data_IF_880696289005
#
_entry.id   IF_880696289005
#
_cell.length_a   1.000
_cell.length_b   1.000
_cell.length_c   1.000
_cell.angle_alpha   90.00
_cell.angle_beta   90.00
_cell.angle_gamma   90.00
#
_symmetry.space_group_name_H-M   'P 1'
#
loop_
_entity.id
_entity.type
_entity.pdbx_description
1 polymer ?
#
# COMPACT_ATOMS: atom_id res chain seq x y z
N UNK A 1 17.91 18.42 16.41
CA UNK A 1 19.35 17.68 16.87
C UNK A 1 20.19 16.59 15.99
N UNK A 2 21.30 16.82 15.65
CA UNK A 2 21.51 16.25 14.70
C UNK A 2 22.41 14.81 14.22
N UNK A 3 22.07 14.20 15.41
CA UNK A 3 22.53 12.38 15.59
C UNK A 3 20.92 11.65 16.14
N UNK A 4 19.99 12.25 15.79
CA UNK A 4 18.81 11.37 16.22
C UNK A 4 18.90 10.79 17.40
N UNK A 5 19.28 11.26 18.25
CA UNK A 5 18.94 10.07 19.59
C UNK A 5 17.89 10.82 20.38
N UNK A 6 17.74 12.46 20.45
CA UNK A 6 16.37 12.41 20.82
C UNK A 6 14.88 12.42 20.39
N UNK A 7 14.86 10.95 20.43
CA UNK A 7 13.39 10.49 19.68
C UNK A 7 12.27 10.83 20.87
N UNK A 8 11.35 11.18 20.49
CA UNK A 8 10.24 11.67 21.00
C UNK A 8 8.93 10.97 20.91
N UNK A 9 8.10 10.39 21.23
CA UNK A 9 6.65 9.58 20.58
C UNK A 9 6.10 11.40 19.85
N UNK A 10 5.55 11.26 19.04
CA UNK A 10 5.02 12.80 18.25
C UNK A 10 3.16 12.80 18.52
N UNK A 11 2.54 11.60 19.15
CA UNK A 11 1.28 11.41 19.75
C UNK A 11 1.58 12.18 21.55
N UNK A 12 1.03 13.28 21.44
CA UNK A 12 0.58 14.03 22.57
C UNK A 12 0.10 13.06 23.93
N UNK A 13 0.24 13.27 25.54
CA UNK A 13 -0.10 12.80 25.98
C UNK A 13 -1.61 13.21 26.50
N UNK A 14 -2.12 14.80 25.62
CA UNK A 14 -3.56 15.07 25.47
C UNK A 14 -4.38 14.16 24.47
N UNK A 15 -3.58 13.71 23.47
CA UNK A 15 -4.28 13.27 22.92
C UNK A 15 -4.53 11.86 23.21
N UNK A 16 -3.18 11.21 23.80
CA UNK A 16 -3.39 9.76 24.43
C UNK A 16 -4.73 9.79 25.11
N UNK A 17 -4.70 10.92 26.28
CA UNK A 17 -6.14 11.23 27.42
C UNK A 17 -7.42 11.23 26.78
N UNK A 18 -7.12 11.93 25.25
CA UNK A 18 -9.01 11.89 24.64
C UNK A 18 -9.24 10.49 24.40
N UNK A 19 -8.69 9.70 23.59
CA UNK A 19 -8.82 8.62 23.65
C UNK A 19 -9.34 7.50 24.68
N UNK A 20 -8.32 7.43 25.63
CA UNK A 20 -8.94 6.83 26.44
C UNK A 20 -9.83 7.04 27.29
N UNK A 21 -10.35 8.15 27.54
CA UNK A 21 -11.69 8.70 27.67
C UNK A 21 -12.59 8.62 27.24
N UNK A 22 -12.71 8.86 25.71
CA UNK A 22 -13.56 8.78 24.88
C UNK A 22 -14.11 7.04 24.67
N UNK A 23 -13.44 5.73 24.84
CA UNK A 23 -13.17 4.86 24.37
C UNK A 23 -13.78 4.11 26.15
N UNK A 24 -12.97 5.25 27.22
CA UNK A 24 -13.17 4.18 28.58
C UNK A 24 -12.10 3.15 28.61
N UNK A 25 -11.23 2.87 28.01
CA UNK A 25 -10.11 2.16 27.87
C UNK A 25 -8.23 2.82 28.42
N UNK A 26 -8.16 2.53 29.40
CA UNK A 26 -6.55 2.93 30.38
C UNK A 26 -5.66 2.16 29.07
N UNK A 27 -5.67 0.86 28.75
CA UNK A 27 -4.74 0.47 28.16
C UNK A 27 -5.00 0.09 27.22
N UNK A 28 -5.42 2.11 26.67
CA UNK A 28 -5.19 1.97 24.94
C UNK A 28 -3.11 2.96 24.94
N UNK A 29 -2.83 2.63 23.81
CA UNK A 29 -1.46 3.45 24.15
C UNK A 29 -1.32 4.31 22.94
N UNK A 30 -0.01 5.34 22.89
CA UNK A 30 0.21 5.72 21.70
C UNK A 30 0.32 5.07 20.34
N UNK A 31 0.71 3.66 20.29
CA UNK A 31 1.01 3.13 18.99
C UNK A 31 -0.20 2.61 18.74
N UNK A 32 -0.99 2.10 19.93
CA UNK A 32 -2.65 2.00 19.22
C UNK A 32 -3.51 2.94 18.68
N UNK A 33 -3.01 4.43 18.68
CA UNK A 33 -3.92 5.20 18.40
C UNK A 33 -3.21 5.23 16.27
N UNK A 34 -1.72 5.13 16.76
CA UNK A 34 -1.07 5.62 15.16
C UNK A 34 -1.76 4.39 14.42
N UNK A 35 -2.00 3.07 14.63
CA UNK A 35 -2.54 1.84 14.41
C UNK A 35 -3.16 2.40 13.55
N UNK A 36 -4.76 2.93 14.31
CA UNK A 36 -6.05 3.32 14.89
C UNK A 36 -6.13 4.08 13.37
N UNK A 37 -5.58 5.51 13.29
CA UNK A 37 -5.54 6.31 12.51
C UNK A 37 -5.09 5.61 11.22
N UNK A 38 -4.11 4.74 10.62
CA UNK A 38 -3.64 4.10 9.74
C UNK A 38 -4.98 3.26 9.35
N UNK A 39 -5.88 2.26 10.30
CA UNK A 39 -6.86 1.69 9.84
C UNK A 39 -8.25 2.74 9.18
N UNK A 40 -8.24 3.94 9.64
CA UNK A 40 -9.31 4.73 9.60
C UNK A 40 -9.08 5.21 8.09
N UNK A 41 -7.82 5.66 7.71
CA UNK A 41 -7.42 6.34 6.53
C UNK A 41 -7.56 5.21 5.38
N UNK A 42 -7.81 3.64 5.82
CA UNK A 42 -7.68 2.77 4.74
C UNK A 42 -9.64 2.40 4.56
N UNK A 43 -10.31 3.15 5.80
CA UNK A 43 -12.01 2.32 6.20
C UNK A 43 -12.74 2.87 4.36
N UNK A 44 -13.06 2.28 3.63
CA UNK A 44 -13.95 2.73 2.43
C UNK A 44 -15.17 4.10 2.66
N UNK A 45 -15.37 3.69 3.55
CA UNK A 45 -17.00 4.96 4.00
C UNK A 45 -16.31 6.00 4.30
N UNK A 46 -14.99 5.82 5.14
CA UNK A 46 -14.57 7.01 5.76
C UNK A 46 -13.81 8.05 4.40
N UNK A 47 -13.12 7.07 3.91
CA UNK A 47 -12.75 7.75 2.41
C UNK A 47 -13.81 8.51 1.28
N UNK A 48 -14.51 7.93 1.23
CA UNK A 48 -15.73 7.94 0.32
C UNK A 48 -16.68 9.21 1.08
N UNK A 49 -16.96 9.29 2.12
CA UNK A 49 -17.65 10.40 2.96
C UNK A 49 -17.19 11.56 2.54
N UNK A 50 -15.62 11.74 3.13
CA UNK A 50 -14.86 12.46 3.43
C UNK A 50 -13.96 13.19 2.33
N UNK A 51 -14.59 12.43 0.95
CA UNK A 51 -13.83 12.83 -0.22
C UNK A 51 -13.15 13.94 -0.42
N UNK A 52 -14.04 15.09 -0.93
CA UNK A 52 -13.74 16.51 -0.82
C UNK A 52 -12.56 17.25 0.20
N UNK A 53 -12.93 16.86 1.18
CA UNK A 53 -12.09 17.57 2.81
C UNK A 53 -10.48 17.17 2.18
N UNK A 54 -10.50 15.55 2.21
CA UNK A 54 -9.44 15.14 1.84
C UNK A 54 -8.50 15.32 0.75
N UNK A 55 -9.34 16.36 -0.41
CA UNK A 55 -8.83 16.85 -1.26
C UNK A 55 -8.02 17.87 -0.93
N UNK A 56 -8.76 18.53 -0.04
CA UNK A 56 -8.55 19.83 0.12
C UNK A 56 -7.66 20.73 1.18
N UNK A 57 -7.34 19.56 2.26
CA UNK A 57 -6.94 19.38 4.02
C UNK A 57 -6.62 18.09 4.28
N UNK A 58 -5.90 18.75 5.65
CA UNK A 58 -5.59 17.75 6.27
C UNK A 58 -6.24 16.75 6.96
N UNK A 59 -6.50 15.54 6.82
CA UNK A 59 -7.51 14.22 7.60
C UNK A 59 -8.37 15.02 8.99
N UNK A 60 -9.41 14.92 8.73
CA UNK A 60 -9.90 15.35 10.43
C UNK A 60 -10.11 13.58 10.81
N UNK A 61 -9.99 13.21 12.16
CA UNK A 61 -9.92 12.25 12.67
C UNK A 61 -11.55 11.79 14.07
N UNK A 62 -12.25 11.11 13.36
CA UNK A 62 -12.97 10.72 14.04
C UNK A 62 -12.59 9.35 14.55
N UNK A 63 -13.60 9.33 15.92
CA UNK A 63 -13.96 8.34 16.75
C UNK A 63 -14.35 7.52 16.03
N UNK A 64 -13.99 6.22 15.60
CA UNK A 64 -14.81 4.95 15.36
C UNK A 64 -15.49 4.16 16.11
N UNK A 65 -16.48 3.63 16.13
CA UNK A 65 -17.20 3.11 17.13
C UNK A 65 -16.62 2.25 17.53
N UNK A 66 -15.83 1.30 16.82
CA UNK A 66 -14.77 0.09 17.24
C UNK A 66 -13.27 0.40 17.54
N UNK A 67 -12.37 1.13 18.19
CA UNK A 67 -11.07 1.19 18.60
C UNK A 67 -10.41 0.33 17.80
N UNK A 68 -10.29 -0.62 18.51
CA UNK A 68 -9.15 -2.23 18.95
C UNK A 68 -9.95 -2.77 17.55
N UNK A 69 -10.70 -2.62 16.47
CA UNK A 69 -10.90 -3.37 15.35
C UNK A 69 -9.96 -2.21 14.74
N UNK A 70 -10.11 -1.26 14.27
CA UNK A 70 -9.17 -0.46 13.19
C UNK A 70 -7.90 -0.15 13.45
N UNK A 71 -7.74 -0.20 14.84
CA UNK A 71 -6.01 -0.24 15.49
C UNK A 71 -5.52 -1.75 14.87
N UNK A 72 -6.34 -3.42 15.32
CA UNK A 72 -5.63 -4.21 14.70
C UNK A 72 -5.56 -4.58 13.18
N UNK A 73 -6.55 -3.71 12.42
CA UNK A 73 -6.20 -3.54 10.99
C UNK A 73 -5.42 -2.40 10.86
N UNK A 74 -5.19 -1.65 11.20
CA UNK A 74 -4.00 -0.61 11.02
C UNK A 74 -2.35 -1.27 11.55
N UNK A 75 -2.46 -1.91 12.38
CA UNK A 75 -1.38 -2.73 12.66
C UNK A 75 -0.81 -3.73 11.56
N UNK A 76 -1.85 -4.36 10.88
CA UNK A 76 -1.86 -5.94 10.21
C UNK A 76 -1.34 -4.92 9.02
N UNK A 77 -2.14 -3.82 8.56
CA UNK A 77 -1.62 -2.85 7.02
C UNK A 77 -0.10 -2.27 7.06
N UNK A 78 0.14 -1.97 8.25
CA UNK A 78 1.51 -1.48 8.56
C UNK A 78 2.94 -2.26 8.15
N UNK A 79 2.06 -3.30 9.19
CA UNK A 79 3.39 -4.36 8.93
C UNK A 79 3.74 -4.86 7.77
N UNK A 80 2.57 -5.05 6.95
CA UNK A 80 3.10 -5.61 5.41
C UNK A 80 3.34 -4.65 4.22
N UNK A 81 2.86 -3.49 4.40
CA UNK A 81 3.55 -2.40 3.51
C UNK A 81 4.67 -1.95 4.36
N UNK A 82 5.28 -1.86 5.77
CA UNK A 82 6.59 -1.92 5.58
C UNK A 82 7.81 -3.10 5.49
N UNK A 83 7.17 -4.27 5.35
CA UNK A 83 7.83 -5.66 5.30
C UNK A 83 7.69 -5.76 3.70
N UNK A 84 7.09 -4.98 2.66
CA UNK A 84 7.07 -5.43 1.19
C UNK A 84 7.71 -6.03 0.53
N UNK A 85 8.94 -5.75 0.44
CA UNK A 85 9.92 -6.28 -0.08
C UNK A 85 10.71 -7.46 0.54
N UNK A 86 10.41 -7.94 1.90
CA UNK A 86 10.22 -9.42 2.48
C UNK A 86 9.41 -10.10 2.46
N UNK A 87 7.87 -9.51 2.13
CA UNK A 87 7.15 -10.74 2.49
C UNK A 87 6.75 -11.67 1.57
N UNK A 88 5.83 -12.36 2.10
CA UNK A 88 5.26 -13.43 1.39
C UNK A 88 5.33 -13.35 -0.01
N UNK A 89 5.31 -14.57 -0.78
CA UNK A 89 4.99 -14.28 -2.59
C UNK A 89 3.95 -15.04 -3.00
N UNK A 90 3.41 -14.20 -3.57
CA UNK A 90 2.29 -14.95 -4.56
C UNK A 90 2.91 -15.80 -5.73
N UNK A 91 2.28 -17.04 -5.97
CA UNK A 91 3.00 -17.72 -6.83
C UNK A 91 2.26 -17.54 -8.17
N UNK A 92 3.11 -16.85 -9.12
CA UNK A 92 2.70 -16.87 -10.27
C UNK A 92 3.49 -17.52 -11.68
N UNK A 93 2.43 -17.62 -13.03
CA UNK A 93 2.74 -18.82 -13.70
C UNK A 93 3.60 -18.30 -14.37
N UNK A 94 4.85 -18.94 -14.44
CA UNK A 94 6.47 -18.21 -14.98
C UNK A 94 6.07 -18.56 -16.44
N UNK A 95 6.05 -18.55 -17.53
CA UNK A 95 6.05 -18.75 -18.77
C UNK A 95 7.49 -18.27 -19.46
N UNK A 96 8.76 -18.85 -19.71
CA UNK A 96 9.48 -18.84 -20.18
C UNK A 96 10.06 -19.31 -22.10
N UNK A 97 10.45 -18.09 -22.82
CA UNK A 97 10.59 -18.70 -23.74
C UNK A 97 11.94 -19.04 -23.92
N UNK A 98 12.11 -19.71 -25.45
CA UNK A 98 13.35 -20.26 -25.63
C UNK A 98 15.03 -19.67 -25.36
N UNK A 99 15.77 -20.54 -24.71
CA UNK A 99 17.67 -19.84 -24.86
C UNK A 99 17.66 -19.59 -23.46
N UNK A 100 18.80 -18.56 -23.10
CA UNK A 100 19.30 -18.76 -21.57
C UNK A 100 18.58 -18.04 -21.02
N UNK A 101 18.60 -18.35 -19.75
CA UNK A 101 17.56 -17.75 -18.81
C UNK A 101 18.28 -15.86 -18.49
N UNK A 102 17.29 -15.48 -18.73
CA UNK A 102 17.29 -13.76 -18.55
C UNK A 102 16.46 -13.25 -17.38
N UNK A 103 16.35 -12.49 -16.53
CA UNK A 103 16.04 -11.93 -15.36
C UNK A 103 15.77 -10.32 -15.49
N UNK A 104 16.58 -9.85 -16.56
CA UNK A 104 17.20 -8.44 -15.90
C UNK A 104 15.56 -7.85 -16.60
N UNK A 105 15.52 -6.97 -15.91
CA UNK A 105 14.20 -5.91 -16.39
C UNK A 105 14.83 -4.86 -17.44
N UNK A 106 14.07 -4.50 -18.47
CA UNK A 106 14.02 -3.35 -19.58
C UNK A 106 13.13 -2.63 -19.16
N UNK A 107 11.73 -3.03 -19.74
CA UNK A 107 10.60 -2.41 -19.41
C UNK A 107 9.45 -3.47 -19.93
N UNK A 108 8.77 -3.54 -18.58
CA UNK A 108 7.64 -4.87 -18.73
C UNK A 108 5.81 -3.95 -19.39
N UNK A 109 5.65 -4.96 -19.80
CA UNK A 109 4.35 -4.24 -20.56
C UNK A 109 3.17 -5.55 -20.22
N UNK A 110 2.57 -4.71 -19.49
CA UNK A 110 1.03 -5.93 -19.14
C UNK A 110 0.21 -6.03 -20.80
N UNK A 111 -0.18 -7.50 -20.60
CA UNK A 111 -0.79 -7.96 -21.89
C UNK A 111 -2.43 -8.35 -21.28
N UNK A 112 -3.67 -8.25 -22.40
CA UNK A 112 -4.90 -8.90 -22.10
C UNK A 112 -5.60 -7.49 -21.36
N UNK A 113 -4.88 -6.13 -21.41
CA UNK A 113 -5.82 -5.15 -20.40
C UNK A 113 -7.17 -5.02 -20.83
N UNK A 114 -8.10 -4.89 -19.71
CA UNK A 114 -9.12 -4.50 -19.93
C UNK A 114 -9.80 -3.63 -19.03
N UNK A 115 -10.68 -2.84 -19.20
CA UNK A 115 -11.42 -2.44 -17.99
C UNK A 115 -12.21 -3.03 -17.11
N UNK A 116 -12.49 -2.35 -16.03
CA UNK A 116 -12.98 -3.01 -14.73
C UNK A 116 -13.68 -1.47 -13.64
N UNK A 117 -15.26 -1.70 -13.83
CA UNK A 117 -15.73 -0.78 -12.99
C UNK A 117 -15.28 -1.17 -11.49
N UNK A 118 -15.28 -0.26 -10.55
CA UNK A 118 -15.13 -0.27 -9.52
C UNK A 118 -15.64 0.57 -8.58
N UNK A 119 -16.28 0.76 -7.15
CA UNK A 119 -16.17 2.07 -6.31
C UNK A 119 -15.89 3.28 -6.53
N UNK A 120 -14.62 3.15 -6.43
CA UNK A 120 -13.66 5.02 -7.09
C UNK A 120 -13.90 4.91 -8.66
N UNK A 121 -14.27 4.29 -9.26
CA UNK A 121 -14.57 4.63 -10.77
C UNK A 121 -13.96 3.51 -11.89
N UNK A 122 -13.39 3.42 -13.06
CA UNK A 122 -13.37 2.20 -14.07
C UNK A 122 -11.61 2.21 -13.88
N UNK A 123 -11.13 1.40 -13.65
CA UNK A 123 -9.36 1.10 -13.60
C UNK A 123 -9.23 0.04 -14.61
N UNK A 124 -7.82 -0.01 -15.15
CA UNK A 124 -7.33 -1.11 -15.67
C UNK A 124 -6.69 -2.28 -15.17
N UNK A 125 -7.27 -3.35 -15.75
CA UNK A 125 -6.74 -4.93 -14.63
C UNK A 125 -5.99 -5.40 -15.97
N UNK A 126 -4.66 -6.44 -15.74
CA UNK A 126 -4.28 -7.16 -16.58
C UNK A 126 -4.11 -8.79 -16.12
N UNK A 127 -3.96 -9.44 -16.64
CA UNK A 127 -3.76 -11.24 -16.22
C UNK A 127 -2.45 -11.30 -16.53
N UNK A 128 -1.75 -10.69 -17.40
CA UNK A 128 -0.62 -11.19 -17.72
C UNK A 128 0.31 -9.90 -17.86
N UNK A 129 1.80 -10.15 -17.23
CA UNK A 129 3.04 -8.84 -17.35
C UNK A 129 3.93 -9.23 -18.58
N UNK A 130 4.30 -9.23 -19.63
CA UNK A 130 5.51 -9.54 -20.55
C UNK A 130 6.64 -8.81 -19.67
N UNK A 131 7.44 -9.54 -18.77
CA UNK A 131 8.44 -9.23 -18.33
C UNK A 131 10.16 -8.65 -18.83
N UNK A 132 10.03 -9.61 -19.82
CA UNK A 132 11.53 -9.54 -21.07
C UNK A 132 10.40 -10.42 -21.96
N UNK A 133 11.87 -10.42 -22.90
CA UNK A 133 11.56 -11.34 -24.02
C UNK A 133 11.56 -12.80 -23.32
N UNK A 134 12.36 -13.50 -22.49
CA UNK A 134 12.57 -14.62 -22.09
C UNK A 134 11.53 -14.74 -21.12
N UNK A 135 11.11 -13.79 -20.00
CA UNK A 135 9.42 -14.41 -18.82
C UNK A 135 8.27 -13.55 -19.34
N UNK A 136 7.74 -14.14 -19.38
CA UNK A 136 6.10 -13.50 -18.55
C UNK A 136 5.65 -14.03 -17.58
N UNK A 137 4.93 -13.28 -17.34
CA UNK A 137 4.64 -13.54 -15.68
C UNK A 137 2.74 -13.60 -15.98
N UNK A 138 2.16 -14.98 -15.46
CA UNK A 138 0.72 -15.15 -15.83
C UNK A 138 -0.44 -15.46 -14.46
N UNK A 139 -1.28 -15.16 -14.60
CA UNK A 139 -2.30 -15.65 -13.33
C UNK A 139 -1.97 -14.45 -12.19
N UNK A 140 -1.98 -13.09 -12.88
CA UNK A 140 -2.54 -11.77 -11.87
C UNK A 140 -3.83 -11.75 -11.42
N UNK A 141 -4.10 -12.12 -10.28
CA UNK A 141 -5.58 -11.67 -10.03
C UNK A 141 -5.98 -10.34 -10.21
N UNK A 142 -7.37 -9.66 -10.40
CA UNK A 142 -7.67 -8.87 -10.71
C UNK A 142 -7.80 -8.32 -9.41
N UNK A 143 -8.11 -8.60 -8.15
CA UNK A 143 -8.24 -7.97 -6.99
C UNK A 143 -6.60 -7.04 -6.20
N UNK A 144 -5.70 -7.46 -7.31
CA UNK A 144 -4.46 -6.88 -6.98
C UNK A 144 -4.58 -5.29 -7.30
N UNK A 145 -5.35 -5.08 -8.17
CA UNK A 145 -5.87 -3.48 -8.62
C UNK A 145 -6.75 -2.99 -7.58
N UNK A 146 -7.31 -3.49 -6.91
CA UNK A 146 -8.43 -2.76 -6.04
C UNK A 146 -7.08 -1.57 -5.34
N UNK A 147 -6.35 -2.21 -4.29
CA UNK A 147 -5.19 -1.61 -3.77
C UNK A 147 -4.63 -0.43 -4.47
N UNK A 148 -5.43 0.98 -4.20
CA UNK A 148 -4.78 1.93 -4.83
C UNK A 148 -4.09 3.07 -4.60
N UNK A 149 -2.42 3.95 -4.80
CA UNK A 149 -1.84 4.60 -4.79
C UNK A 149 -1.85 5.53 -5.12
N UNK A 150 -2.76 6.73 -4.98
CA UNK A 150 -3.67 7.96 -5.74
C UNK A 150 -4.07 7.41 -6.80
N UNK A 151 -3.74 7.64 -8.18
CA UNK A 151 -4.54 7.33 -9.59
C UNK A 151 -3.60 5.69 -10.08
N UNK A 152 -3.13 5.01 -9.20
CA UNK A 152 -2.25 3.45 -9.90
C UNK A 152 -2.62 2.25 -9.09
N UNK A 153 -2.81 1.26 -9.20
CA UNK A 153 -2.59 0.25 -8.20
C UNK A 153 -0.98 0.03 -7.60
N UNK A 154 -0.88 -0.89 -6.55
CA UNK A 154 0.36 -0.86 -6.55
C UNK A 154 1.54 -1.42 -7.11
N UNK A 155 0.57 -2.70 -8.22
CA UNK A 155 1.78 -3.30 -9.10
C UNK A 155 1.38 -2.55 -9.92
N UNK A 156 0.98 -1.48 -10.63
CA UNK A 156 0.91 -0.36 -11.77
C UNK A 156 1.90 1.03 -11.43
N UNK A 157 2.28 0.77 -10.31
CA UNK A 157 3.45 1.83 -9.97
C UNK A 157 4.80 0.85 -9.69
N UNK A 158 4.83 -0.20 -9.82
CA UNK A 158 5.77 -1.20 -9.89
C UNK A 158 6.24 -1.16 -11.54
N UNK A 159 5.78 -1.46 -12.25
CA UNK A 159 5.89 -1.44 -13.45
C UNK A 159 6.08 -0.03 -14.16
N UNK A 160 5.68 0.75 -13.61
CA UNK A 160 6.00 2.21 -14.46
C UNK A 160 7.30 2.73 -13.66
N UNK A 161 8.11 2.04 -12.82
CA UNK A 161 9.38 2.55 -11.86
C UNK A 161 10.50 1.81 -12.04
N UNK A 162 10.16 0.55 -12.21
CA UNK A 162 11.18 -0.91 -12.68
C UNK A 162 11.02 -0.55 -14.07
N UNK A 163 11.67 0.30 -14.87
CA UNK A 163 12.59 -0.05 -16.03
C UNK A 163 13.82 0.54 -16.77
N UNK A 164 14.71 0.70 -17.56
CA UNK A 164 15.52 1.37 -17.52
C UNK A 164 15.29 2.28 -17.81
N UNK A 165 15.23 3.92 -17.81
CA UNK A 165 15.28 5.07 -18.04
C UNK A 165 16.53 5.63 -18.24
N UNK A 166 17.02 6.30 -19.28
CA UNK A 166 18.22 7.17 -19.41
C UNK A 166 17.53 8.50 -19.15
N UNK A 167 17.87 9.95 -18.47
CA UNK A 167 17.54 11.32 -18.45
C UNK A 167 18.98 12.12 -19.65
N UNK A 168 18.07 12.21 -20.44
CA UNK A 168 18.64 13.09 -21.44
C UNK A 168 19.23 14.44 -21.18
N UNK A 169 18.85 14.94 -20.29
CA UNK A 169 19.76 16.31 -19.71
C UNK A 169 20.80 15.51 -19.24
N UNK A 170 21.13 14.45 -17.96
CA UNK A 170 22.11 14.58 -17.50
C UNK A 170 23.00 12.91 -17.71
N UNK A 171 22.35 12.45 -18.48
CA UNK A 171 23.00 11.37 -18.77
C UNK A 171 23.16 10.45 -18.15
N UNK A 172 22.16 10.57 -17.21
CA UNK A 172 21.96 9.54 -15.90
C UNK A 172 21.11 8.15 -16.58
N UNK A 173 21.65 7.15 -16.10
CA UNK A 173 21.01 6.05 -16.52
C UNK A 173 20.43 5.04 -15.12
N UNK A 174 18.85 5.29 -15.01
CA UNK A 174 18.06 4.83 -14.21
C UNK A 174 17.90 3.41 -14.18
N UNK A 175 18.89 2.41 -13.14
CA UNK A 175 18.79 0.55 -13.91
C UNK A 175 18.02 0.02 -12.95
N UNK A 176 17.23 -0.49 -12.62
CA UNK A 176 16.48 -1.29 -11.26
C UNK A 176 17.20 -2.72 -11.28
N UNK A 177 17.95 -2.95 -12.19
CA UNK A 177 18.94 -4.39 -12.34
C UNK A 177 20.03 -4.24 -11.52
N UNK A 178 20.43 -2.83 -11.03
CA UNK A 178 21.37 -2.26 -10.46
C UNK A 178 21.13 -2.41 -8.63
N UNK A 179 20.30 -2.64 -8.31
CA UNK A 179 19.81 -2.33 -6.82
C UNK A 179 20.23 -3.34 -6.22
N UNK A 180 20.28 -4.75 -6.59
CA UNK A 180 20.51 -6.09 -6.20
C UNK A 180 21.10 -7.02 -6.86
N UNK A 181 22.74 -6.72 -7.37
CA UNK A 181 23.19 -7.41 -8.25
C UNK A 181 23.52 -8.70 -8.26
N UNK A 182 23.39 -9.09 -6.92
CA UNK A 182 23.48 -10.48 -6.64
C UNK A 182 22.62 -11.09 -6.89
N UNK A 183 21.14 -11.09 -6.71
CA UNK A 183 19.94 -11.50 -7.06
C UNK A 183 19.48 -11.13 -8.38
N UNK A 184 19.50 -11.54 -9.35
CA UNK A 184 18.55 -11.50 -10.56
C UNK A 184 17.51 -11.46 -10.88
N UNK A 185 16.93 -12.42 -9.97
CA UNK A 185 15.51 -12.12 -9.30
C UNK A 185 14.93 -11.77 -8.83
N UNK A 186 15.68 -10.44 -8.36
CA UNK A 186 14.86 -9.63 -7.00
C UNK A 186 13.91 -8.64 -7.95
N UNK A 187 13.80 -8.27 -8.88
CA UNK A 187 12.21 -7.66 -9.44
C UNK A 187 11.15 -8.53 -9.95
N UNK A 188 11.17 -9.87 -10.22
CA UNK A 188 10.69 -10.22 -10.61
C UNK A 188 9.82 -11.11 -9.00
N UNK A 189 10.88 -11.47 -8.02
CA UNK A 189 10.25 -11.69 -6.86
C UNK A 189 9.52 -11.03 -5.92
N UNK A 190 10.07 -9.30 -6.44
CA UNK A 190 9.40 -8.07 -6.05
C UNK A 190 7.73 -8.05 -6.55
N UNK A 191 7.69 -8.26 -7.95
CA UNK A 191 6.15 -8.60 -8.31
C UNK A 191 5.64 -9.39 -7.78
N UNK A 192 5.73 -10.12 -7.21
CA UNK A 192 4.89 -11.56 -6.67
C UNK A 192 4.52 -11.33 -5.10
N UNK A 193 5.88 -10.51 -4.44
CA UNK A 193 5.41 -9.74 -2.92
C UNK A 193 4.23 -8.62 -3.43
N UNK A 194 4.45 -7.83 -4.36
CA UNK A 194 3.50 -6.51 -4.35
C UNK A 194 2.08 -7.47 -4.57
N UNK A 195 2.30 -8.31 -5.96
CA UNK A 195 0.87 -8.99 -5.98
C UNK A 195 0.05 -9.81 -4.59
N UNK A 196 1.15 -10.39 -3.24
CA UNK A 196 0.92 -10.96 -2.42
C UNK A 196 -0.01 -10.10 -1.06
N UNK A 197 1.63 -8.51 -1.24
CA UNK A 197 1.24 -7.76 -0.34
C UNK A 197 -0.98 -7.08 -1.10
N UNK A 198 -0.67 -6.40 -2.24
CA UNK A 198 -2.01 -5.93 -2.32
C UNK A 198 -3.59 -6.52 -2.32
N UNK A 199 -3.25 -8.21 -2.54
CA UNK A 199 -4.37 -8.79 -2.02
C UNK A 199 -4.61 -9.08 -0.88
N UNK A 200 -3.89 -9.13 0.08
CA UNK A 200 -3.77 -9.09 1.90
C UNK A 200 -4.53 -7.90 2.01
N UNK A 201 -3.59 -6.62 1.74
CA UNK A 201 -4.24 -5.53 2.06
C UNK A 201 -6.42 -5.24 1.36
N UNK A 202 -6.37 -5.45 0.73
CA UNK A 202 -7.19 -5.81 0.01
C UNK A 202 -8.35 -6.48 1.19
N UNK A 203 -7.87 -7.68 1.25
CA UNK A 203 -8.28 -8.68 2.35
C UNK A 203 -8.67 -7.68 3.50
N UNK A 204 -7.92 -6.87 4.16
CA UNK A 204 -7.57 -6.19 5.52
C UNK A 204 -8.83 -5.27 5.26
N UNK A 205 -8.58 -4.37 3.94
CA UNK A 205 -9.74 -3.78 3.50
C UNK A 205 -11.42 -3.67 3.60
N UNK A 206 -11.89 -5.01 3.04
CA UNK A 206 -12.72 -5.67 2.85
C UNK A 206 -13.30 -6.10 4.70
N UNK A 207 -12.30 -6.65 5.04
CA UNK A 207 -13.06 -7.07 7.02
C UNK A 207 -13.15 -5.43 7.80
N UNK A 208 -12.38 -4.46 7.34
CA UNK A 208 -12.66 -3.13 8.09
C UNK A 208 -14.13 -2.50 7.66
N UNK A 209 -14.57 -2.70 6.12
CA UNK A 209 -15.46 -2.32 5.28
C UNK A 209 -16.89 -3.12 5.82
N UNK A 210 -16.86 -3.82 6.84
CA UNK A 210 -17.39 -4.97 7.63
C UNK A 210 -18.09 -3.97 9.09
N UNK A 211 -17.08 -3.22 9.54
CA UNK A 211 -17.19 -2.15 10.84
C UNK A 211 -18.02 -1.14 10.49
N UNK A 212 -19.17 -1.07 11.44
CA UNK A 212 -20.05 0.16 11.44
C UNK A 212 -18.98 1.30 11.95
N UNK A 213 -19.23 2.39 10.29
CA UNK A 213 -18.89 4.07 10.09
C UNK A 213 -20.22 4.55 10.78
N UNK A 214 -20.05 5.22 12.28
CA UNK A 214 -20.79 6.08 12.29
C UNK A 214 -20.33 7.29 13.04
N UNK A 215 -20.70 8.50 12.75
CA UNK A 215 -20.58 10.24 13.24
C UNK A 215 -20.06 10.09 14.70
N UNK A 216 -18.93 9.92 15.15
CA UNK A 216 -18.37 10.12 16.30
C UNK A 216 -17.77 11.69 16.69
N UNK A 217 -17.31 12.05 17.51
CA UNK A 217 -16.83 12.93 17.96
C UNK A 217 -15.64 13.12 17.53
N UNK A 218 -14.97 14.36 16.83
CA UNK A 218 -13.67 14.48 16.58
C UNK A 218 -13.01 14.78 16.94
N UNK A 219 -11.84 14.09 17.19
CA UNK A 219 -10.38 14.66 18.04
C UNK A 219 -9.79 15.64 16.77
N UNK A 220 -9.60 16.45 16.93
CA UNK A 220 -8.43 17.95 16.26
C UNK A 220 -7.01 17.11 17.00
N UNK A 221 -5.62 16.49 16.27
CA UNK A 221 -4.63 16.50 16.47
C UNK A 221 -4.09 17.29 16.60
N UNK A 222 -4.18 18.70 16.98
CA UNK A 222 -2.97 20.01 17.04
C UNK A 222 -3.84 21.13 17.12
N UNK A 223 -4.03 21.66 18.46
CA UNK A 223 -3.37 22.78 18.40
C UNK A 223 -2.88 22.52 20.40
N UNK A 224 -1.65 23.12 19.78
CA UNK A 224 -0.44 24.02 20.94
C UNK A 224 0.92 23.73 20.05
#
# INVERSE_FOLDING_TARGET
DADGNNRRENITDWALNQFRQHYGDETITKWDIFYYIYGLLHHPEYRRRYADDLKKDLPRLPFAPDFRAFSRAGKRLAEIHLGYETYGRYQLDWQTGAGASDFRVKKMQPIKKRKVQGEDGQYTVFNSLRYNDYLTLNGIPDDVFRYRLGNRSALEWLVEQYRVKEDKRSGITHDPNRYQPDNERYVVELIERVVQVSLDTVAIIDELAAQPFREGETVALSEE
#
